data_IF_327235482439
#
_entry.id   IF_327235482439
#
_cell.length_a   1.000
_cell.length_b   1.000
_cell.length_c   1.000
_cell.angle_alpha   90.00
_cell.angle_beta   90.00
_cell.angle_gamma   90.00
#
_symmetry.space_group_name_H-M   'P 1'
#
loop_
_entity.id
_entity.type
_entity.pdbx_description
1 polymer ?
#
# COMPACT_ATOMS: atom_id res chain seq x y z
N UNK A 1 10.33 -23.21 14.79
CA UNK A 1 9.43 -21.59 15.27
C UNK A 1 9.74 -20.48 14.06
N UNK A 2 8.27 -19.58 14.72
CA UNK A 2 8.72 -18.38 13.93
C UNK A 2 9.93 -17.37 13.49
N UNK A 3 10.18 -17.91 15.20
CA UNK A 3 12.11 -17.18 15.68
C UNK A 3 12.70 -17.87 15.33
N UNK A 4 12.95 -18.78 14.93
CA UNK A 4 13.83 -19.81 14.39
C UNK A 4 13.95 -19.47 12.88
N UNK A 5 12.37 -18.87 12.16
CA UNK A 5 12.58 -18.38 10.58
C UNK A 5 13.21 -17.11 11.07
N UNK A 6 13.07 -16.29 11.94
CA UNK A 6 13.59 -14.77 11.65
C UNK A 6 14.88 -14.94 11.84
N UNK A 7 15.25 -15.91 12.61
CA UNK A 7 16.93 -15.78 12.54
C UNK A 7 17.63 -16.71 11.38
N UNK A 8 17.18 -17.71 11.20
CA UNK A 8 17.42 -17.80 9.50
C UNK A 8 17.22 -16.73 8.22
N UNK A 9 16.21 -16.50 8.21
CA UNK A 9 16.09 -15.43 6.91
C UNK A 9 16.94 -14.71 7.36
N UNK A 10 18.17 -13.82 8.66
CA UNK A 10 18.74 -13.13 9.01
C UNK A 10 20.30 -13.21 8.26
N UNK A 11 20.60 -14.30 8.88
CA UNK A 11 21.80 -15.54 9.10
C UNK A 11 22.00 -16.19 7.75
N UNK A 12 21.10 -16.49 7.45
CA UNK A 12 21.79 -17.47 5.74
C UNK A 12 21.43 -16.52 4.26
N UNK A 13 19.95 -15.96 4.64
CA UNK A 13 19.69 -15.09 3.49
C UNK A 13 19.62 -13.77 3.51
N UNK A 14 20.44 -12.96 4.26
CA UNK A 14 20.60 -11.89 4.86
C UNK A 14 19.42 -10.68 4.27
N UNK A 15 18.36 -11.03 4.70
CA UNK A 15 16.66 -10.61 4.88
C UNK A 15 16.91 -9.62 5.80
N UNK A 16 16.37 -8.56 5.90
CA UNK A 16 16.78 -7.25 6.20
C UNK A 16 15.32 -6.49 6.64
N UNK A 17 14.49 -6.72 5.89
CA UNK A 17 13.23 -6.18 6.19
C UNK A 17 12.20 -7.23 5.68
N UNK A 18 10.76 -7.40 6.69
CA UNK A 18 10.05 -8.22 6.52
C UNK A 18 8.34 -7.67 6.61
N UNK A 19 7.83 -8.29 6.32
CA UNK A 19 6.33 -7.48 6.29
C UNK A 19 5.00 -8.80 6.97
N UNK A 20 4.19 -8.64 7.77
CA UNK A 20 3.64 -9.41 8.60
C UNK A 20 2.57 -9.19 7.90
N UNK A 21 1.57 -10.10 7.72
CA UNK A 21 0.23 -9.96 7.06
C UNK A 21 -1.02 -10.83 8.26
N UNK A 22 -1.76 -10.64 8.19
CA UNK A 22 -1.97 -11.89 9.02
C UNK A 22 -3.72 -12.40 8.38
N UNK A 23 -3.74 -13.38 9.29
CA UNK A 23 -4.81 -14.23 8.20
C UNK A 23 -6.39 -13.60 7.16
N UNK A 24 -6.40 -13.80 6.12
CA UNK A 24 -7.55 -13.63 5.07
C UNK A 24 -8.75 -13.32 5.53
N UNK A 25 -8.74 -14.58 6.50
CA UNK A 25 -10.56 -14.39 7.08
C UNK A 25 -10.36 -15.48 8.82
N UNK A 26 -11.37 -14.75 9.90
CA UNK A 26 -11.54 -14.79 11.09
C UNK A 26 -11.48 -16.55 11.15
N UNK A 27 -12.00 -17.36 10.33
CA UNK A 27 -12.38 -18.80 10.35
C UNK A 27 -10.84 -19.13 10.29
N UNK A 28 -9.63 -18.75 9.58
CA UNK A 28 -9.34 -19.58 9.40
C UNK A 28 -8.47 -19.76 11.01
N UNK A 29 -7.94 -20.63 11.10
CA UNK A 29 -7.25 -21.27 12.70
C UNK A 29 -5.81 -20.52 12.59
N UNK A 30 -5.57 -19.52 13.19
CA UNK A 30 -3.99 -19.14 13.29
C UNK A 30 -3.06 -19.09 14.36
N UNK A 31 -1.96 -20.33 14.08
CA UNK A 31 -1.25 -20.63 15.62
C UNK A 31 -0.37 -19.31 15.77
N UNK A 32 -0.16 -18.35 15.59
CA UNK A 32 0.16 -17.02 15.92
C UNK A 32 0.01 -15.89 15.61
N UNK A 33 -1.20 -15.44 16.30
CA UNK A 33 -1.34 -14.34 16.05
C UNK A 33 -0.98 -13.00 15.57
N UNK A 34 -1.12 -11.96 15.06
CA UNK A 34 -0.28 -11.02 14.35
C UNK A 34 0.57 -10.26 15.51
N UNK A 35 -0.42 -9.91 16.07
CA UNK A 35 0.22 -9.14 17.43
C UNK A 35 1.24 -9.66 17.94
N UNK A 36 0.77 -10.96 18.49
CA UNK A 36 2.68 -12.08 19.00
C UNK A 36 3.63 -12.06 17.88
N UNK A 37 3.23 -12.13 16.53
CA UNK A 37 4.47 -12.47 16.09
C UNK A 37 5.29 -10.94 15.52
N UNK A 38 4.16 -9.79 15.82
CA UNK A 38 4.85 -8.54 16.05
C UNK A 38 5.59 -8.22 17.02
N UNK A 39 5.55 -8.63 18.18
CA UNK A 39 6.18 -8.74 19.46
C UNK A 39 7.38 -9.80 19.75
N UNK A 40 7.38 -10.95 19.16
CA UNK A 40 8.37 -11.83 18.36
C UNK A 40 9.75 -11.12 17.62
N UNK A 41 8.91 -10.20 16.45
CA UNK A 41 9.88 -9.67 15.46
C UNK A 41 10.38 -8.62 16.19
N UNK A 42 10.14 -7.66 17.00
CA UNK A 42 10.11 -6.68 17.78
C UNK A 42 11.69 -7.12 18.50
N UNK A 43 11.57 -8.10 19.15
CA UNK A 43 12.14 -8.49 20.28
C UNK A 43 13.23 -9.45 19.84
N UNK A 44 13.55 -9.61 18.54
CA UNK A 44 14.35 -10.46 17.78
C UNK A 44 15.60 -9.81 17.88
N UNK A 45 16.97 -10.04 18.25
CA UNK A 45 18.04 -9.34 18.57
C UNK A 45 18.45 -8.82 17.01
N UNK A 46 18.02 -9.41 15.63
CA UNK A 46 18.52 -9.23 14.67
C UNK A 46 17.93 -7.57 14.20
N UNK A 47 17.15 -6.83 14.55
CA UNK A 47 16.19 -5.74 14.59
C UNK A 47 16.03 -5.43 12.88
N UNK A 48 15.01 -6.26 12.76
CA UNK A 48 14.11 -6.40 11.35
C UNK A 48 13.51 -4.84 11.60
N UNK A 49 13.46 -4.30 9.86
CA UNK A 49 12.87 -3.21 9.35
C UNK A 49 11.10 -4.06 9.18
N UNK A 50 10.22 -3.73 10.30
CA UNK A 50 9.06 -4.28 10.03
C UNK A 50 8.03 -3.60 9.54
N UNK A 51 7.40 -4.00 8.27
CA UNK A 51 6.55 -3.73 7.70
C UNK A 51 5.05 -4.04 7.91
N UNK A 52 3.73 -3.52 7.66
CA UNK A 52 2.38 -4.50 7.94
C UNK A 52 1.79 -3.77 6.96
N UNK A 53 0.57 -4.27 6.83
CA UNK A 53 -0.53 -3.87 4.97
C UNK A 53 -1.26 -3.03 5.91
N UNK A 54 -1.86 -1.93 4.64
CA UNK A 54 -3.19 -1.22 5.23
C UNK A 54 -4.05 -2.17 3.85
N UNK A 55 -5.52 -1.58 4.74
CA UNK A 55 -6.41 -2.39 3.52
C UNK A 55 -7.71 -1.35 3.61
N UNK A 56 -7.70 -0.25 2.07
CA UNK A 56 -8.62 0.48 1.84
C UNK A 56 -10.50 -0.08 2.43
N UNK A 57 -10.65 -1.27 1.50
CA UNK A 57 -11.78 -1.84 1.59
C UNK A 57 -12.42 -2.23 2.89
N UNK A 58 -11.32 -2.61 4.15
CA UNK A 58 -11.59 -2.47 5.11
C UNK A 58 -11.98 -1.30 5.89
N UNK A 59 -11.26 -0.35 5.77
CA UNK A 59 -11.90 1.20 6.06
C UNK A 59 -13.12 1.62 5.89
N UNK A 60 -13.59 1.43 4.42
CA UNK A 60 -14.62 1.67 4.19
C UNK A 60 -16.04 0.81 4.37
N UNK A 61 -15.81 -0.50 5.02
CA UNK A 61 -16.95 -1.33 6.39
C UNK A 61 -16.75 -0.66 7.70
N UNK A 62 -15.44 -0.83 8.04
CA UNK A 62 -15.71 -0.06 9.05
C UNK A 62 -14.93 1.13 10.28
N UNK A 63 -14.45 1.75 8.88
CA UNK A 63 -13.85 3.16 9.12
C UNK A 63 -12.75 3.15 10.21
N UNK A 64 -12.15 2.29 10.48
CA UNK A 64 -11.02 2.37 11.93
C UNK A 64 -9.72 2.01 11.24
N UNK A 65 -9.09 1.86 9.97
CA UNK A 65 -8.43 1.02 9.64
C UNK A 65 -7.56 2.20 9.97
N UNK A 66 -7.49 3.29 9.68
CA UNK A 66 -6.18 4.36 10.23
C UNK A 66 -5.84 4.15 11.99
N UNK A 67 -7.15 3.82 12.50
CA UNK A 67 -6.55 3.59 14.29
C UNK A 67 -5.68 1.79 13.98
N UNK A 68 -5.75 1.25 12.74
CA UNK A 68 -5.20 0.12 13.22
C UNK A 68 -3.49 0.07 12.99
N UNK A 69 -3.48 1.33 12.24
CA UNK A 69 -2.25 1.34 11.53
C UNK A 69 -1.71 2.33 12.42
N UNK A 70 -2.22 2.49 13.71
CA UNK A 70 -1.35 3.56 14.74
C UNK A 70 -1.09 2.39 15.70
N UNK A 71 -2.14 1.50 15.98
CA UNK A 71 -1.74 0.26 16.27
C UNK A 71 -0.60 -0.65 16.06
N UNK A 72 -0.31 -0.66 15.24
CA UNK A 72 0.98 -1.53 14.60
C UNK A 72 2.06 -0.68 14.78
N UNK A 73 2.09 0.72 14.64
CA UNK A 73 2.74 1.78 14.63
C UNK A 73 3.66 1.43 15.71
N UNK A 74 2.28 1.94 17.31
CA UNK A 74 2.74 1.14 18.21
C UNK A 74 3.66 -0.20 18.43
N UNK A 75 2.94 -0.73 18.16
CA UNK A 75 3.79 -2.21 18.02
C UNK A 75 4.96 -2.49 17.55
N UNK A 76 5.73 -1.54 16.81
CA UNK A 76 6.89 -1.76 16.60
C UNK A 76 7.20 -1.59 14.87
N UNK A 77 5.71 -1.56 13.66
CA UNK A 77 5.52 -1.29 12.42
C UNK A 77 6.19 -0.31 12.00
N UNK A 78 7.26 -0.03 11.12
CA UNK A 78 8.23 1.03 10.48
C UNK A 78 7.36 1.19 9.26
N UNK A 79 6.88 0.61 8.96
CA UNK A 79 6.18 0.91 7.17
C UNK A 79 4.61 0.27 7.03
N UNK A 80 4.17 1.03 6.12
CA UNK A 80 3.03 0.03 5.41
C UNK A 80 2.69 -0.14 3.92
N UNK A 81 2.44 -1.60 3.80
CA UNK A 81 2.20 -1.38 2.39
C UNK A 81 0.50 -1.42 1.80
N UNK A 82 0.18 -0.94 0.99
CA UNK A 82 -1.22 -0.83 0.83
C UNK A 82 -1.60 -2.08 -0.21
N UNK A 83 -2.99 -2.74 0.08
CA UNK A 83 -3.72 -3.31 -0.80
C UNK A 83 -3.53 -3.00 -2.77
N UNK A 84 -3.97 -3.24 -3.41
CA UNK A 84 -3.75 -2.16 -4.91
C UNK A 84 -5.36 -0.94 -4.80
N UNK A 85 -4.92 -0.43 -5.58
CA UNK A 85 -5.41 1.01 -5.70
C UNK A 85 -6.27 0.77 -6.55
N UNK A 86 -7.26 1.05 -7.08
CA UNK A 86 -8.64 0.91 -7.69
C UNK A 86 -9.72 2.19 -7.27
N UNK A 87 -10.02 2.26 -6.17
CA UNK A 87 -10.55 3.72 -5.33
C UNK A 87 -9.70 4.36 -4.31
N UNK A 88 -9.28 5.43 -4.80
CA UNK A 88 -8.54 5.99 -4.63
C UNK A 88 -9.60 6.96 -3.04
N UNK A 89 -10.14 7.26 -3.41
CA UNK A 89 -10.97 7.94 -1.98
C UNK A 89 -10.91 7.82 -0.93
N UNK A 90 -11.26 5.85 -0.90
CA UNK A 90 -11.15 5.21 0.28
C UNK A 90 -9.39 5.41 0.68
N UNK A 91 -8.54 5.40 -0.35
CA UNK A 91 -7.15 5.31 0.27
C UNK A 91 -6.87 6.35 1.06
N UNK A 92 -7.63 7.87 0.20
CA UNK A 92 -7.68 9.53 0.96
C UNK A 92 -7.86 9.44 2.38
N UNK A 93 -9.08 8.90 2.50
CA UNK A 93 -10.05 8.68 3.78
C UNK A 93 -8.78 8.33 4.75
N UNK A 94 -8.32 7.10 4.92
CA UNK A 94 -7.35 6.77 5.64
C UNK A 94 -6.04 7.23 5.56
N UNK A 95 -5.47 7.84 4.65
CA UNK A 95 -4.46 8.84 4.72
C UNK A 95 -4.55 9.88 5.43
N UNK A 96 -5.28 10.91 5.39
CA UNK A 96 -6.00 11.78 6.07
C UNK A 96 -6.24 11.40 7.30
N UNK A 97 -7.43 10.55 8.33
CA UNK A 97 -7.10 10.38 9.53
C UNK A 97 -5.87 9.79 10.17
N UNK A 98 -5.10 8.98 9.19
CA UNK A 98 -4.33 8.45 9.88
C UNK A 98 -3.02 9.78 10.11
N UNK A 99 -3.30 10.78 9.08
CA UNK A 99 -2.07 11.97 9.40
C UNK A 99 -2.37 12.48 10.65
N UNK A 100 -3.95 13.37 10.68
CA UNK A 100 -4.67 13.94 11.47
C UNK A 100 -4.41 13.20 12.96
N UNK A 101 -4.42 12.15 13.49
CA UNK A 101 -4.18 10.89 14.30
C UNK A 101 -3.01 10.78 14.79
N UNK A 102 -2.04 10.79 13.74
CA UNK A 102 -0.28 10.76 14.32
C UNK A 102 -0.30 12.44 14.97
N UNK A 103 -0.93 13.47 14.07
CA UNK A 103 -0.95 14.96 14.93
C UNK A 103 -0.75 15.05 16.11
N UNK A 104 -2.59 14.84 16.30
CA UNK A 104 -3.11 14.38 17.95
C UNK A 104 -2.22 13.42 18.67
N UNK A 105 -1.92 12.88 18.57
CA UNK A 105 -0.70 11.75 19.62
C UNK A 105 0.54 12.29 19.43
N UNK A 106 1.17 13.26 18.80
CA UNK A 106 2.81 13.57 18.35
C UNK A 106 3.38 12.50 17.79
N UNK A 107 2.79 11.98 16.90
CA UNK A 107 3.45 10.51 16.30
C UNK A 107 4.21 11.01 15.19
N UNK A 108 5.19 10.63 15.01
CA UNK A 108 5.82 10.69 13.36
C UNK A 108 5.10 9.74 12.11
N UNK A 109 4.84 10.19 11.18
CA UNK A 109 4.05 9.17 10.57
C UNK A 109 4.65 8.14 10.01
N UNK A 110 4.43 6.81 9.97
CA UNK A 110 5.02 5.53 9.34
C UNK A 110 5.22 5.73 7.79
N UNK A 111 5.99 5.54 6.63
CA UNK A 111 5.80 5.18 5.95
C UNK A 111 4.81 4.64 4.99
N UNK A 112 4.04 4.70 3.67
CA UNK A 112 2.78 4.32 3.27
C UNK A 112 3.57 3.88 1.99
N UNK A 113 3.66 2.72 1.72
CA UNK A 113 3.51 2.17 0.32
C UNK A 113 2.49 2.49 -0.60
N UNK A 114 2.48 3.41 -1.59
CA UNK A 114 0.72 2.92 -2.13
C UNK A 114 1.33 1.67 -3.51
N UNK A 115 0.39 1.05 -3.43
CA UNK A 115 0.62 -0.08 -4.47
C UNK A 115 -0.76 -0.13 -5.26
N UNK A 116 -0.16 -0.10 -6.71
CA UNK A 116 -0.97 -0.01 -8.24
C UNK A 116 -0.28 -1.10 -9.16
N UNK A 117 -1.35 -2.18 -9.39
CA UNK A 117 -1.52 -2.92 -10.95
C UNK A 117 -2.30 -2.69 -12.04
N UNK A 118 -1.48 -2.63 -13.06
CA UNK A 118 -2.34 -2.78 -14.57
C UNK A 118 -3.30 -3.49 -14.63
N UNK A 119 -4.71 -3.39 -15.31
CA UNK A 119 -5.31 -4.96 -16.01
C UNK A 119 -5.38 -4.79 -17.16
N UNK A 120 -5.27 -5.63 -17.63
CA UNK A 120 -5.46 -5.98 -19.30
C UNK A 120 -6.71 -6.62 -19.81
N UNK A 121 -7.28 -7.32 -18.80
CA UNK A 121 -8.45 -8.04 -18.98
C UNK A 121 -9.66 -8.46 -18.39
N UNK A 122 -10.89 -8.70 -18.81
CA UNK A 122 -11.34 -9.41 -17.94
C UNK A 122 -10.94 -10.26 -16.92
N UNK A 123 -10.43 -11.28 -17.24
CA UNK A 123 -9.56 -12.39 -16.17
C UNK A 123 -8.55 -11.67 -14.87
N UNK A 124 -8.21 -10.93 -15.56
CA UNK A 124 -7.02 -10.14 -14.44
C UNK A 124 -8.10 -9.27 -13.52
N UNK A 125 -9.17 -8.67 -14.10
CA UNK A 125 -10.06 -7.68 -13.13
C UNK A 125 -11.17 -8.73 -12.05
N UNK A 126 -11.09 -9.43 -12.57
CA UNK A 126 -12.06 -10.67 -11.97
C UNK A 126 -11.06 -11.02 -10.79
N UNK A 127 -9.85 -11.18 -11.38
CA UNK A 127 -8.96 -11.53 -9.94
C UNK A 127 -8.43 -10.87 -8.95
N UNK A 128 -8.57 -9.40 -9.59
CA UNK A 128 -7.93 -8.18 -8.76
C UNK A 128 -9.39 -8.08 -7.66
N UNK A 129 -10.62 -8.29 -8.41
CA UNK A 129 -11.95 -8.53 -7.08
C UNK A 129 -11.93 -9.69 -6.34
N UNK A 130 -11.49 -10.94 -6.97
CA UNK A 130 -11.50 -12.06 -6.20
C UNK A 130 -10.74 -11.74 -5.01
N UNK A 131 -9.13 -11.13 -5.03
CA UNK A 131 -7.83 -10.85 -3.92
C UNK A 131 -8.90 -9.29 -3.05
N UNK A 132 -10.23 -9.05 -2.94
CA UNK A 132 -11.03 -8.16 -2.09
C UNK A 132 -10.27 -6.73 -2.26
N UNK A 133 -10.14 -6.38 -3.38
CA UNK A 133 -9.71 -4.87 -3.96
C UNK A 133 -11.28 -4.68 -4.26
N UNK A 134 -11.50 -3.38 -3.92
CA UNK A 134 -12.70 -2.02 -4.40
C UNK A 134 -12.21 -1.99 -6.05
N UNK A 135 -13.03 -2.31 -6.97
CA UNK A 135 -12.95 -1.62 -7.87
C UNK A 135 -14.11 -0.70 -8.31
N UNK A 136 -14.43 0.36 -8.33
CA UNK A 136 -15.58 0.75 -8.63
C UNK A 136 -16.33 0.10 -9.70
N UNK A 137 -18.10 0.29 -9.74
CA UNK A 137 -18.33 -0.31 -11.41
C UNK A 137 -17.94 0.63 -12.39
N UNK A 138 -18.17 1.67 -12.29
CA UNK A 138 -17.88 2.75 -13.63
C UNK A 138 -16.49 2.68 -13.95
N UNK A 139 -15.62 2.22 -13.09
CA UNK A 139 -13.88 2.34 -13.51
C UNK A 139 -13.84 0.23 -14.34
N UNK A 140 -14.45 -0.34 -13.52
CA UNK A 140 -14.52 -1.33 -14.75
C UNK A 140 -15.02 -1.64 -15.82
N UNK A 141 -16.66 -0.88 -15.57
CA UNK A 141 -16.99 -1.05 -17.03
C UNK A 141 -15.87 0.41 -18.06
N UNK A 142 -15.37 1.45 -17.39
CA UNK A 142 -14.57 1.89 -18.58
C UNK A 142 -13.26 1.54 -18.63
N UNK A 143 -12.62 0.17 -18.14
CA UNK A 143 -11.68 -0.55 -18.64
C UNK A 143 -12.15 -1.75 -19.72
N UNK A 144 -13.39 -2.04 -19.24
CA UNK A 144 -13.86 -3.28 -20.03
C UNK A 144 -13.98 -2.82 -21.43
N UNK A 145 -14.68 -1.44 -21.59
CA UNK A 145 -15.29 -1.10 -22.87
C UNK A 145 -14.25 -0.47 -23.24
N UNK A 146 -13.21 -0.12 -22.94
CA UNK A 146 -12.05 0.47 -23.85
C UNK A 146 -11.74 -0.30 -24.82
N UNK A 147 -11.22 0.61 -25.84
CA UNK A 147 -10.24 -0.31 -26.94
C UNK A 147 -8.92 -0.91 -26.44
N UNK A 148 -8.66 -0.54 -25.71
CA UNK A 148 -6.84 -1.17 -25.29
C UNK A 148 -7.64 -1.34 -23.82
N UNK A 149 -7.76 -2.22 -22.85
CA UNK A 149 -8.19 -2.48 -21.46
C UNK A 149 -6.96 -1.84 -20.64
N UNK A 150 -5.84 -2.08 -21.57
CA UNK A 150 -4.38 -2.45 -20.35
C UNK A 150 -4.07 -0.76 -20.65
N UNK A 151 -4.55 -0.15 -21.50
CA UNK A 151 -3.97 1.60 -21.29
C UNK A 151 -4.76 2.12 -20.30
N UNK A 152 -5.98 2.43 -20.68
CA UNK A 152 -7.16 2.59 -19.77
C UNK A 152 -6.96 1.96 -18.31
N UNK A 153 -6.51 0.98 -17.94
CA UNK A 153 -6.38 0.75 -16.75
C UNK A 153 -4.83 1.61 -15.89
N UNK A 154 -3.41 1.80 -16.77
CA UNK A 154 -2.85 2.39 -16.29
C UNK A 154 -3.41 3.81 -16.26
N UNK A 155 -3.97 4.70 -17.56
CA UNK A 155 -4.68 5.79 -17.23
C UNK A 155 -5.32 6.33 -15.66
N UNK A 156 -5.59 5.02 -15.52
CA UNK A 156 -6.73 5.48 -13.99
C UNK A 156 -5.97 5.09 -13.06
N UNK A 157 -5.01 4.35 -12.94
CA UNK A 157 -3.56 4.70 -11.74
C UNK A 157 -2.93 5.33 -11.81
N UNK A 158 -2.49 6.22 -12.74
CA UNK A 158 -1.99 7.36 -12.74
C UNK A 158 -2.76 8.86 -12.49
N UNK A 159 -4.30 8.73 -12.82
CA UNK A 159 -5.06 9.63 -12.36
C UNK A 159 -5.76 9.70 -10.85
N UNK A 160 -5.29 8.02 -9.88
CA UNK A 160 -5.62 7.87 -8.66
C UNK A 160 -4.61 8.42 -7.89
N UNK A 161 -3.25 7.88 -8.37
CA UNK A 161 -1.93 8.71 -7.79
C UNK A 161 -2.03 10.23 -7.37
N UNK A 162 -1.99 11.13 -9.04
CA UNK A 162 -2.45 11.96 -8.78
C UNK A 162 -3.94 12.98 -7.57
N UNK A 163 -4.95 12.29 -7.55
CA UNK A 163 -5.93 12.71 -6.44
C UNK A 163 -5.51 12.43 -5.16
N UNK A 164 -4.45 11.17 -5.02
CA UNK A 164 -4.25 10.96 -3.76
C UNK A 164 -3.15 12.11 -3.19
N UNK A 165 -2.06 12.35 -4.60
CA UNK A 165 -0.82 13.12 -3.75
C UNK A 165 -1.37 14.46 -3.92
N UNK A 166 -2.54 15.45 -4.47
CA UNK A 166 -3.21 16.55 -4.26
C UNK A 166 -3.72 16.84 -3.03
N UNK A 167 -5.16 15.32 -2.69
CA UNK A 167 -5.40 15.10 -1.37
C UNK A 167 -4.97 15.47 0.16
N UNK A 168 -3.22 14.56 -0.26
CA UNK A 168 -2.78 14.83 1.21
C UNK A 168 -1.59 15.80 1.38
N UNK A 169 -1.40 16.40 0.19
CA UNK A 169 -0.61 17.49 0.38
C UNK A 169 -0.15 18.00 1.69
N UNK A 170 -1.03 18.28 2.17
CA UNK A 170 -0.78 19.28 3.58
C UNK A 170 -0.18 18.40 4.99
N UNK A 171 -0.49 16.67 4.61
CA UNK A 171 -0.37 16.47 5.46
C UNK A 171 1.21 15.62 5.89
N UNK A 172 2.05 16.02 5.00
CA UNK A 172 2.98 16.10 4.88
C UNK A 172 3.54 13.90 5.08
N UNK A 173 2.85 13.53 4.42
CA UNK A 173 3.48 11.94 4.72
C UNK A 173 4.37 11.28 3.79
N UNK A 174 4.97 10.59 4.56
CA UNK A 174 5.80 9.55 3.60
C UNK A 174 5.85 8.94 2.76
N UNK A 175 5.26 8.88 1.60
CA UNK A 175 4.61 7.89 0.38
C UNK A 175 5.90 7.45 0.17
N UNK A 176 5.71 5.83 -1.01
CA UNK A 176 6.17 5.43 -1.50
C UNK A 176 5.30 4.45 -2.59
N UNK A 177 5.36 3.94 -3.34
CA UNK A 177 5.20 3.46 -4.41
C UNK A 177 5.71 2.12 -4.56
N UNK A 178 4.82 1.01 -4.38
CA UNK A 178 4.93 -0.57 -5.33
C UNK A 178 4.09 -0.78 -6.52
N UNK A 179 4.29 -1.65 -7.61
CA UNK A 179 3.67 -2.08 -8.96
C UNK A 179 3.74 -3.35 -8.64
N UNK A 180 2.96 -3.77 -8.84
CA UNK A 180 2.63 -5.24 -8.76
C UNK A 180 1.75 -5.96 -9.99
N UNK A 181 2.67 -7.09 -10.67
CA UNK A 181 2.16 -7.86 -12.19
C UNK A 181 1.26 -8.87 -11.77
N UNK A 182 0.33 -8.73 -11.65
CA UNK A 182 -0.88 -9.75 -10.77
C UNK A 182 -0.79 -10.92 -11.88
N UNK A 183 -0.30 -10.85 -13.36
CA UNK A 183 -0.34 -12.05 -14.05
C UNK A 183 1.01 -12.42 -14.48
N UNK A 184 1.40 -13.68 -15.16
CA UNK A 184 2.16 -13.74 -16.29
C UNK A 184 2.56 -13.53 -17.73
N UNK A 185 1.42 -12.49 -17.92
CA UNK A 185 1.46 -12.10 -19.73
C UNK A 185 2.27 -11.46 -19.66
N UNK A 186 3.13 -11.48 -20.74
CA UNK A 186 3.71 -10.49 -21.44
C UNK A 186 3.68 -9.05 -21.64
N UNK A 187 2.69 -8.92 -21.99
CA UNK A 187 1.91 -7.53 -21.85
C UNK A 187 1.29 -6.58 -20.74
N UNK A 188 0.74 -7.17 -19.79
CA UNK A 188 0.58 -7.01 -18.55
C UNK A 188 1.57 -6.59 -17.92
N UNK A 189 2.88 -7.46 -17.96
CA UNK A 189 3.94 -7.42 -17.73
C UNK A 189 4.98 -6.04 -18.10
N UNK A 190 4.98 -5.78 -19.64
CA UNK A 190 5.60 -4.66 -19.60
C UNK A 190 4.34 -3.46 -19.15
N UNK A 191 3.31 -3.84 -19.44
CA UNK A 191 2.19 -2.45 -18.73
C UNK A 191 2.43 -2.09 -17.40
N UNK A 192 3.15 -3.26 -16.51
CA UNK A 192 3.28 -2.38 -14.64
C UNK A 192 5.04 -2.11 -15.00
N UNK A 193 5.68 -2.46 -16.06
CA UNK A 193 7.04 -1.58 -15.98
C UNK A 193 6.78 -0.34 -16.64
N UNK A 194 5.40 -0.05 -17.39
CA UNK A 194 5.56 1.26 -18.77
C UNK A 194 4.87 2.60 -16.94
N UNK A 195 4.04 1.59 -16.18
CA UNK A 195 2.96 1.88 -15.14
C UNK A 195 4.31 2.44 -13.91
N UNK A 196 4.97 1.84 -13.62
CA UNK A 196 6.42 2.42 -12.81
C UNK A 196 6.87 3.40 -13.14
N UNK A 197 7.32 3.47 -14.38
CA UNK A 197 7.72 4.44 -15.38
C UNK A 197 7.14 6.15 -15.16
N UNK A 198 5.63 5.57 -15.12
CA UNK A 198 4.66 6.83 -15.02
C UNK A 198 4.66 7.72 -13.85
N UNK A 199 4.12 6.46 -12.91
CA UNK A 199 4.08 7.02 -11.62
C UNK A 199 5.31 7.16 -10.85
N UNK A 200 6.19 6.83 -11.25
CA UNK A 200 7.46 7.65 -10.55
C UNK A 200 7.72 8.45 -11.05
N UNK A 201 7.67 9.38 -12.10
CA UNK A 201 8.16 10.37 -12.52
C UNK A 201 6.67 11.47 -11.84
N UNK A 202 5.64 10.92 -12.08
CA UNK A 202 4.07 11.70 -11.17
C UNK A 202 4.53 12.20 -9.48
N UNK A 203 5.59 10.73 -9.07
CA UNK A 203 6.12 11.52 -8.03
C UNK A 203 7.05 11.92 -7.59
N UNK A 204 8.15 12.16 -8.51
CA UNK A 204 9.37 12.56 -8.29
C UNK A 204 8.98 14.02 -8.62
N UNK A 205 7.97 14.61 -9.33
CA UNK A 205 7.66 15.77 -9.60
C UNK A 205 6.91 16.81 -8.27
N UNK A 206 5.82 15.60 -7.43
CA UNK A 206 5.28 16.04 -5.98
C UNK A 206 6.18 16.35 -5.73
N UNK A 207 7.51 15.41 -5.39
CA UNK A 207 8.35 15.56 -4.23
C UNK A 207 9.30 16.89 -4.19
N UNK A 208 9.50 17.28 -5.65
CA UNK A 208 9.98 18.35 -6.13
C UNK A 208 9.12 19.62 -5.51
N UNK A 209 8.55 19.40 -6.15
CA UNK A 209 7.48 20.82 -5.17
C UNK A 209 6.92 20.87 -4.40
N UNK A 210 6.78 20.38 -3.49
CA UNK A 210 6.66 20.14 -1.64
C UNK A 210 8.27 20.59 -1.37
N UNK A 211 9.61 19.92 -1.78
CA UNK A 211 10.66 20.93 -1.41
C UNK A 211 10.90 21.98 -2.14
N UNK A 212 10.34 22.60 -2.89
CA UNK A 212 10.21 24.20 -2.97
C UNK A 212 9.47 24.83 -2.57
N UNK A 213 8.33 24.71 -1.89
CA UNK A 213 7.63 25.35 -0.43
C UNK A 213 8.27 25.39 0.32
N UNK A 214 8.75 23.94 1.01
CA UNK A 214 9.30 24.28 2.42
C UNK A 214 10.33 25.73 1.95
N UNK A 215 11.26 25.82 1.25
CA UNK A 215 12.06 26.68 0.82
C UNK A 215 11.66 27.89 0.97
N UNK A 216 10.08 27.72 -0.05
CA UNK A 216 9.75 29.68 0.40
C UNK A 216 9.40 29.80 2.16
N UNK A 217 9.37 28.88 2.65
CA UNK A 217 8.68 29.35 4.13
C UNK A 217 9.99 29.75 5.33
N UNK A 218 11.03 29.37 4.34
CA UNK A 218 12.46 29.99 5.27
C UNK A 218 13.08 31.26 5.03
#
# INVERSE_FOLDING_TARGET
SFESWLNEAWHEYGIREIVLVGSPSAKNKVNLPLADAYGTAVKNENNFFIGGVTIAERHAKTGNEHERLIQKHEQGCNFFISQAIYNPQETIDILTRYAIECQKRSLKPQRIILTFSPCGSDKTLNFIEWLGVSVPEATSLRILNAKNPLHESIKICCNSLNQILDAVTTYNLPLGLNIESLTNRKDEINGSILLYKLLRSTMDNYLAKHELEILRDI
#
